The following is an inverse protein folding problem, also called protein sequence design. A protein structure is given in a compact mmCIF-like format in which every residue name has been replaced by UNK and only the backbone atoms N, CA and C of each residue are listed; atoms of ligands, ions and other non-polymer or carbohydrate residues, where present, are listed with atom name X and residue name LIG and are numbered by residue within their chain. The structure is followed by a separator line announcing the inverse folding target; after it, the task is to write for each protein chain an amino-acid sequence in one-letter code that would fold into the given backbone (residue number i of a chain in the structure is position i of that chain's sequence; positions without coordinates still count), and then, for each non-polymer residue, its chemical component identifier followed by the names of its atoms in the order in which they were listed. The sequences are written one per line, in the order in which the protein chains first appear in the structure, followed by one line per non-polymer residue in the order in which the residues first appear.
data_IF_806572067449
#
_entry.id   IF_806572067449
#
_cell.length_a   1.000
_cell.length_b   1.000
_cell.length_c   1.000
_cell.angle_alpha   90.00
_cell.angle_beta   90.00
_cell.angle_gamma   90.00
#
_symmetry.space_group_name_H-M   'P 1'
#
loop_
_entity.id
_entity.type
_entity.pdbx_description
1 polymer ?
#
# COMPACT_ATOMS: atom_id res chain seq x y z
N UNK A 1 -67.45 -43.64 21.54
CA UNK A 1 -65.76 -44.69 21.58
C UNK A 1 -65.60 -43.26 20.34
N UNK A 2 -64.97 -42.17 21.32
CA UNK A 2 -64.99 -40.96 20.64
C UNK A 2 -63.24 -41.17 20.74
N UNK A 3 -62.39 -41.44 19.34
CA UNK A 3 -60.87 -40.95 19.00
C UNK A 3 -60.47 -40.03 19.40
N UNK A 4 -59.56 -39.78 20.34
CA UNK A 4 -58.94 -38.28 19.88
C UNK A 4 -57.72 -38.43 19.20
N UNK A 5 -57.78 -37.77 18.14
CA UNK A 5 -56.60 -37.53 17.40
C UNK A 5 -55.32 -36.29 18.21
N UNK A 6 -54.35 -36.86 18.66
CA UNK A 6 -53.33 -35.45 18.89
C UNK A 6 -52.31 -35.84 18.04
N UNK A 7 -51.87 -34.87 17.09
CA UNK A 7 -51.61 -34.21 16.45
C UNK A 7 -49.96 -33.61 16.96
N UNK A 8 -48.90 -33.92 16.34
CA UNK A 8 -47.26 -33.50 17.11
C UNK A 8 -47.10 -32.32 16.76
N UNK A 9 -46.58 -31.58 17.78
CA UNK A 9 -46.31 -29.98 17.17
C UNK A 9 -44.37 -30.36 16.96
N UNK A 10 -43.99 -29.68 15.39
CA UNK A 10 -42.93 -29.66 15.11
C UNK A 10 -42.38 -28.23 15.63
N UNK A 11 -41.35 -28.57 16.82
CA UNK A 11 -40.10 -27.44 17.15
C UNK A 11 -39.90 -27.52 16.25
N UNK A 12 -40.04 -25.94 15.12
CA UNK A 12 -38.83 -25.17 14.65
C UNK A 12 -37.55 -24.84 15.35
N UNK A 13 -36.51 -25.31 15.43
CA UNK A 13 -35.05 -24.69 16.44
C UNK A 13 -34.49 -23.73 14.99
N UNK A 14 -34.71 -22.74 15.39
CA UNK A 14 -33.82 -21.71 13.89
C UNK A 14 -32.86 -21.20 14.47
N UNK A 15 -31.97 -22.20 14.04
CA UNK A 15 -30.53 -21.72 14.71
C UNK A 15 -30.03 -20.34 13.93
N UNK A 16 -29.83 -19.35 14.20
CA UNK A 16 -29.27 -18.14 14.16
C UNK A 16 -27.90 -18.49 13.97
N UNK A 17 -27.44 -18.58 12.58
CA UNK A 17 -26.12 -18.66 12.45
C UNK A 17 -25.87 -16.68 12.48
N UNK A 18 -24.79 -16.73 13.72
CA UNK A 18 -24.18 -15.50 13.78
C UNK A 18 -22.54 -15.48 12.79
N UNK A 19 -23.22 -14.91 11.73
CA UNK A 19 -21.80 -14.31 10.67
C UNK A 19 -20.81 -13.36 11.26
N UNK A 20 -19.63 -13.71 12.35
CA UNK A 20 -19.00 -12.89 12.91
C UNK A 20 -18.35 -12.09 11.25
N UNK A 21 -18.58 -11.11 11.51
CA UNK A 21 -18.08 -9.95 9.91
C UNK A 21 -16.32 -9.70 11.01
N UNK A 22 -15.74 -10.80 10.49
CA UNK A 22 -13.91 -10.72 10.80
C UNK A 22 -13.40 -9.69 10.43
N UNK A 23 -13.32 -8.56 11.35
CA UNK A 23 -13.08 -6.69 11.22
C UNK A 23 -11.43 -7.26 10.31
N UNK A 24 -11.42 -6.40 9.13
CA UNK A 24 -10.40 -6.75 8.52
C UNK A 24 -9.25 -6.00 9.64
N UNK A 25 -8.43 -6.46 9.77
CA UNK A 25 -7.55 -6.36 10.85
C UNK A 25 -6.66 -5.30 10.13
N UNK A 26 -6.10 -4.21 10.82
CA UNK A 26 -5.84 -3.09 10.45
C UNK A 26 -4.61 -2.83 11.41
N UNK A 27 -3.61 -2.03 10.77
CA UNK A 27 -2.24 -1.45 11.23
C UNK A 27 -2.17 0.43 11.03
N UNK A 28 -2.33 0.64 12.13
CA UNK A 28 -2.55 2.27 12.75
C UNK A 28 -0.80 2.99 12.15
N UNK A 29 -0.84 3.69 11.58
CA UNK A 29 0.61 5.16 11.57
C UNK A 29 0.25 5.69 12.52
N UNK A 30 1.41 5.33 13.83
CA UNK A 30 1.08 6.08 14.89
C UNK A 30 1.20 7.38 14.92
N UNK A 31 2.11 8.38 14.43
CA UNK A 31 1.90 9.78 14.12
C UNK A 31 1.16 10.44 13.15
N UNK A 32 0.23 9.52 12.65
CA UNK A 32 -1.00 10.37 11.72
C UNK A 32 -2.28 9.75 12.63
N UNK A 33 -2.66 8.68 12.95
CA UNK A 33 -3.50 7.77 13.49
C UNK A 33 -4.37 7.28 11.99
N UNK A 34 -3.83 7.62 10.92
CA UNK A 34 -4.10 6.92 10.06
C UNK A 34 -4.48 5.24 9.58
N UNK A 35 -5.25 4.62 9.79
CA UNK A 35 -5.49 3.20 9.65
C UNK A 35 -5.29 2.29 8.49
N UNK A 36 -4.64 1.47 8.19
CA UNK A 36 -4.13 0.76 6.75
C UNK A 36 -4.66 -0.85 6.98
N UNK A 37 -5.34 -1.33 6.13
CA UNK A 37 -5.12 -3.01 6.19
C UNK A 37 -4.30 -3.79 6.02
N UNK A 38 -4.63 -4.71 7.04
CA UNK A 38 -3.05 -5.82 6.76
C UNK A 38 -3.32 -6.55 5.18
N UNK A 39 -4.46 -6.54 5.04
CA UNK A 39 -4.54 -7.47 3.63
C UNK A 39 -5.32 -6.31 2.58
N UNK A 40 -5.11 -6.01 1.38
CA UNK A 40 -5.66 -5.29 0.50
C UNK A 40 -5.65 -5.92 -0.99
N UNK A 41 -6.41 -5.84 -1.80
CA UNK A 41 -6.95 -6.98 -2.94
C UNK A 41 -5.52 -8.14 -3.51
N UNK A 42 -5.55 -8.55 -2.74
CA UNK A 42 -4.43 -10.14 -2.76
C UNK A 42 -2.97 -9.66 -2.25
N UNK A 43 -2.82 -8.37 -1.74
CA UNK A 43 -1.73 -8.02 -1.49
C UNK A 43 -1.52 -7.78 0.52
N UNK A 44 -0.15 -8.40 0.63
CA UNK A 44 -0.14 -8.19 2.17
C UNK A 44 0.70 -6.89 2.66
N UNK A 45 0.12 -6.44 4.06
CA UNK A 45 1.31 -5.02 3.94
C UNK A 45 2.69 -5.48 4.81
N UNK A 46 3.58 -4.89 4.33
CA UNK A 46 4.83 -4.97 4.98
C UNK A 46 5.34 -3.69 5.58
N UNK A 47 4.71 -2.91 5.97
CA UNK A 47 4.56 -1.79 6.90
C UNK A 47 3.91 -0.37 6.66
N UNK A 48 4.03 0.49 7.26
CA UNK A 48 3.58 1.93 7.07
C UNK A 48 4.03 2.45 8.00
N UNK A 49 4.09 3.81 7.36
CA UNK A 49 5.47 5.61 8.08
C UNK A 49 4.08 6.59 7.09
N UNK A 50 5.00 7.67 7.94
CA UNK A 50 4.34 9.32 7.77
C UNK A 50 5.91 9.88 6.92
N UNK A 51 5.31 10.54 6.05
CA UNK A 51 6.07 11.37 4.89
C UNK A 51 6.38 12.80 5.72
N UNK A 52 7.38 13.19 5.97
CA UNK A 52 7.53 14.57 6.66
C UNK A 52 8.53 15.41 5.41
N UNK A 53 7.97 16.78 5.54
CA UNK A 53 8.86 17.53 4.78
C UNK A 53 9.59 18.91 5.56
N UNK A 54 10.42 19.38 4.87
CA UNK A 54 10.91 20.44 6.06
C UNK A 54 11.69 19.83 7.58
N UNK A 55 12.85 20.91 8.03
CA UNK A 55 13.29 20.99 9.50
C UNK A 55 12.24 20.53 10.18
N UNK A 56 10.87 21.12 10.00
CA UNK A 56 9.91 21.12 11.42
C UNK A 56 8.84 20.15 11.43
N UNK A 57 9.79 18.90 10.35
CA UNK A 57 9.01 17.59 10.04
C UNK A 57 6.95 17.66 9.68
N UNK A 58 7.21 18.85 9.10
CA UNK A 58 5.61 19.13 8.88
C UNK A 58 4.87 17.77 7.81
N UNK A 59 3.72 16.80 8.87
CA UNK A 59 3.33 16.06 8.25
C UNK A 59 3.23 15.94 6.81
N UNK A 60 2.95 15.17 5.63
CA UNK A 60 2.26 15.28 4.23
C UNK A 60 1.12 14.13 3.93
N UNK A 61 1.41 13.14 4.13
CA UNK A 61 1.06 11.79 3.86
C UNK A 61 1.57 10.47 4.70
N UNK A 62 0.34 9.80 5.66
CA UNK A 62 0.80 8.67 6.11
C UNK A 62 1.12 7.80 4.60
N UNK A 63 2.09 6.49 4.81
CA UNK A 63 1.98 5.70 3.50
C UNK A 63 2.25 4.58 4.27
N UNK A 64 1.38 3.56 3.52
CA UNK A 64 1.42 2.11 3.15
C UNK A 64 2.40 1.20 2.18
N UNK A 65 2.77 0.42 2.36
CA UNK A 65 3.67 -0.38 1.11
C UNK A 65 2.99 -1.92 1.14
N UNK A 66 2.53 -1.89 0.66
CA UNK A 66 2.09 -3.60 0.28
C UNK A 66 3.15 -4.58 -1.13
N UNK A 67 3.03 -5.69 -1.02
CA UNK A 67 3.45 -6.66 -2.08
C UNK A 67 2.05 -8.02 -2.20
N UNK A 68 2.23 -8.30 -3.48
CA UNK A 68 1.43 -9.61 -3.69
C UNK A 68 1.83 -10.68 -2.71
N UNK A 69 0.50 -11.37 -2.18
CA UNK A 69 1.09 -12.42 -1.27
C UNK A 69 2.10 -13.93 -1.67
N UNK A 70 2.01 -14.17 -2.57
CA UNK A 70 2.66 -14.48 -4.02
C UNK A 70 4.33 -14.62 -4.14
N UNK A 71 4.55 -13.10 -3.96
CA UNK A 71 5.89 -12.39 -4.13
C UNK A 71 6.81 -13.25 -2.69
N UNK A 72 6.12 -12.98 -1.28
CA UNK A 72 6.46 -13.27 -0.26
C UNK A 72 6.60 -14.99 -0.37
N UNK A 73 6.15 -16.04 -1.00
CA UNK A 73 6.15 -17.39 -0.81
C UNK A 73 7.19 -17.31 -2.09
N UNK A 74 7.49 -16.49 -3.09
CA UNK A 74 8.10 -16.65 -3.63
C UNK A 74 9.70 -15.93 -3.92
N UNK A 75 9.93 -14.52 -4.60
CA UNK A 75 10.78 -14.43 -5.14
C UNK A 75 11.64 -13.88 -3.73
N UNK A 76 10.40 -13.01 -2.51
CA UNK A 76 11.03 -12.46 -1.57
C UNK A 76 11.26 -13.37 -0.15
N UNK A 77 11.16 -14.78 -0.92
CA UNK A 77 11.56 -15.70 0.56
C UNK A 77 12.99 -16.09 0.87
N UNK A 78 13.49 -15.87 -0.27
CA UNK A 78 15.00 -16.12 0.25
C UNK A 78 16.12 -14.67 0.81
N UNK A 79 14.40 -13.59 1.42
CA UNK A 79 15.23 -12.75 2.36
C UNK A 79 14.98 -12.66 3.78
N UNK A 80 14.44 -14.27 3.69
CA UNK A 80 14.10 -14.40 5.73
C UNK A 80 15.33 -14.57 6.51
N UNK A 81 14.98 -13.57 7.55
CA UNK A 81 15.78 -12.99 8.56
C UNK A 81 16.79 -12.06 7.88
N UNK A 82 16.81 -11.33 7.05
CA UNK A 82 17.85 -10.36 5.64
C UNK A 82 17.18 -9.29 5.40
N UNK A 83 15.84 -8.71 6.13
CA UNK A 83 14.91 -7.72 5.74
C UNK A 83 15.72 -6.72 5.89
N UNK A 84 16.39 -6.01 6.43
CA UNK A 84 17.03 -5.04 6.17
C UNK A 84 18.30 -4.71 5.50
N UNK A 85 18.77 -5.51 4.30
CA UNK A 85 20.02 -6.11 3.59
C UNK A 85 19.57 -5.11 2.27
N UNK A 86 20.41 -4.63 1.67
CA UNK A 86 20.71 -3.72 0.62
C UNK A 86 19.80 -4.73 -0.64
N UNK A 87 19.81 -5.67 -0.93
CA UNK A 87 19.84 -6.70 -1.74
C UNK A 87 18.34 -6.83 -1.55
N UNK A 88 17.52 -7.16 -0.45
CA UNK A 88 15.96 -6.73 -0.28
C UNK A 88 15.18 -5.59 -0.42
N UNK A 89 15.82 -4.38 -0.32
CA UNK A 89 15.21 -3.15 -1.15
C UNK A 89 15.56 -2.94 -2.15
N UNK A 90 17.18 -3.99 -2.94
CA UNK A 90 16.71 -3.88 -4.83
C UNK A 90 14.98 -4.78 -4.78
N UNK A 91 15.58 -5.89 -4.76
CA UNK A 91 13.99 -6.54 -4.95
C UNK A 91 12.73 -6.10 -5.05
N UNK A 92 12.36 -5.45 -3.88
CA UNK A 92 11.32 -4.28 -3.58
C UNK A 92 11.32 -3.82 -4.50
N UNK A 93 11.86 -2.79 -4.86
CA UNK A 93 11.96 -2.03 -6.20
C UNK A 93 11.82 -2.34 -7.67
N UNK A 94 12.76 -3.50 -7.54
CA UNK A 94 12.75 -3.94 -9.23
C UNK A 94 12.17 -5.25 -9.23
N UNK A 95 12.21 -5.92 -8.47
CA UNK A 95 11.03 -7.05 -8.85
C UNK A 95 9.69 -6.98 -9.34
N UNK A 96 9.75 -8.07 -10.56
CA UNK A 96 8.56 -7.66 -10.99
C UNK A 96 7.25 -8.75 -10.18
N UNK A 97 6.97 -8.38 -9.52
CA UNK A 97 5.65 -8.76 -8.81
C UNK A 97 4.69 -7.72 -8.50
N UNK A 98 3.30 -7.79 -8.14
CA UNK A 98 2.77 -7.27 -8.16
C UNK A 98 2.75 -6.34 -6.70
N UNK A 99 3.42 -4.92 -6.65
CA UNK A 99 3.13 -3.44 -5.26
C UNK A 99 3.07 -2.56 -5.64
N UNK A 100 2.60 -2.29 -4.08
CA UNK A 100 1.32 -0.93 -4.11
C UNK A 100 1.84 0.00 -3.06
N UNK A 101 2.42 1.08 -3.19
CA UNK A 101 2.08 2.14 -2.33
C UNK A 101 0.97 3.25 -2.12
N UNK A 102 0.37 2.96 -1.10
CA UNK A 102 -1.04 3.66 -0.41
C UNK A 102 -0.70 4.92 0.06
N UNK A 103 -1.06 5.89 -0.16
CA UNK A 103 -0.53 7.72 0.56
C UNK A 103 -1.90 8.12 0.76
N UNK A 104 -2.23 8.47 1.99
CA UNK A 104 -3.61 8.95 2.60
C UNK A 104 -3.08 10.22 3.18
N UNK A 105 -3.55 11.44 2.56
CA UNK A 105 -3.01 12.57 2.61
C UNK A 105 -3.38 13.11 4.14
N UNK A 106 -2.14 13.72 5.16
CA UNK A 106 -2.87 14.61 6.41
C UNK A 106 -3.25 16.26 6.93
N UNK A 107 -2.98 16.55 5.06
CA UNK A 107 -3.21 17.74 4.71
C UNK A 107 -3.18 18.00 3.50
N UNK A 108 -3.59 19.15 2.95
CA UNK A 108 -3.73 19.75 1.64
C UNK A 108 -2.80 19.90 1.07
N UNK A 109 -2.28 19.33 -0.47
CA UNK A 109 -1.25 19.44 -1.22
C UNK A 109 -1.51 20.02 -2.62
N UNK A 110 -0.70 20.93 -2.99
CA UNK A 110 -0.81 21.46 -4.23
C UNK A 110 -0.24 20.76 -5.61
N UNK A 111 -0.90 20.73 -6.81
CA UNK A 111 -0.15 20.53 -8.27
C UNK A 111 1.09 20.51 -7.94
N UNK A 112 1.76 21.82 -7.96
CA UNK A 112 2.66 22.19 -7.87
C UNK A 112 3.77 21.84 -7.08
N UNK A 113 3.05 21.42 -5.39
CA UNK A 113 3.85 20.66 -4.36
C UNK A 113 4.70 19.18 -4.86
N UNK A 114 3.41 18.96 -5.44
CA UNK A 114 3.50 17.13 -6.17
C UNK A 114 4.67 16.99 -7.37
N UNK A 115 4.58 17.89 -8.06
CA UNK A 115 5.49 18.06 -9.06
C UNK A 115 7.20 18.31 -8.83
N UNK A 116 6.96 19.37 -7.65
CA UNK A 116 8.59 19.76 -7.49
C UNK A 116 8.85 18.74 -6.64
N UNK A 117 8.29 17.82 -5.92
CA UNK A 117 8.48 16.31 -5.02
C UNK A 117 8.64 15.66 -5.88
N UNK A 118 8.27 15.12 -7.47
CA UNK A 118 9.10 14.58 -8.16
C UNK A 118 10.52 14.70 -9.03
N UNK A 119 10.13 15.84 -9.16
CA UNK A 119 11.37 16.50 -10.08
C UNK A 119 12.34 16.38 -8.25
N UNK A 120 12.34 16.41 -7.39
CA UNK A 120 13.62 16.97 -6.35
C UNK A 120 14.39 15.27 -6.29
N UNK A 121 13.12 14.47 -6.51
CA UNK A 121 13.38 13.29 -6.41
C UNK A 121 13.94 11.97 -7.45
N UNK A 122 13.09 12.56 -8.45
CA UNK A 122 14.06 11.90 -9.72
C UNK A 122 14.33 13.20 -10.42
N UNK A 123 15.50 13.85 -10.70
CA UNK A 123 16.36 14.73 -11.25
C UNK A 123 16.94 14.18 -12.69
N UNK A 124 16.95 12.68 -12.75
CA UNK A 124 17.20 12.05 -14.03
C UNK A 124 16.24 12.58 -15.31
N UNK A 125 14.98 11.73 -14.50
CA UNK A 125 13.83 11.89 -15.29
C UNK A 125 13.76 12.77 -16.03
N UNK A 126 13.34 12.63 -17.16
CA UNK A 126 12.62 13.30 -18.54
C UNK A 126 11.67 14.42 -17.56
N UNK A 127 11.56 15.63 -17.86
CA UNK A 127 10.38 16.36 -17.00
C UNK A 127 9.01 16.04 -17.86
N UNK A 128 9.08 15.68 -18.94
CA UNK A 128 7.55 15.41 -19.76
C UNK A 128 6.99 14.25 -18.76
N UNK A 129 7.74 13.56 -18.50
CA UNK A 129 7.44 11.78 -17.35
C UNK A 129 7.18 12.57 -16.16
N UNK A 130 7.84 13.10 -15.80
CA UNK A 130 7.51 13.24 -14.37
C UNK A 130 5.91 14.49 -14.01
N UNK A 131 5.95 15.21 -15.27
CA UNK A 131 4.65 15.86 -15.95
C UNK A 131 3.47 15.41 -15.67
N UNK A 132 3.48 14.31 -16.59
CA UNK A 132 2.23 13.39 -16.76
C UNK A 132 2.09 12.68 -15.06
N UNK A 133 3.04 11.92 -14.74
CA UNK A 133 3.34 11.45 -13.59
C UNK A 133 2.40 12.00 -12.50
N UNK A 134 3.16 12.92 -11.88
CA UNK A 134 2.35 14.01 -11.08
C UNK A 134 1.08 14.34 -11.26
N UNK A 135 0.57 14.88 -12.62
CA UNK A 135 -0.85 15.15 -12.84
C UNK A 135 -1.81 13.95 -12.26
N UNK A 136 -1.16 12.61 -12.66
CA UNK A 136 -2.22 11.97 -11.75
C UNK A 136 -2.84 12.12 -10.44
N UNK A 137 -1.76 12.48 -9.55
CA UNK A 137 -2.29 12.76 -8.21
C UNK A 137 -2.86 13.76 -8.16
N UNK A 138 -3.01 15.44 -8.75
CA UNK A 138 -4.23 16.02 -8.44
C UNK A 138 -3.75 17.16 -7.57
N UNK A 139 -4.66 17.44 -6.56
CA UNK A 139 -4.29 18.28 -5.83
C UNK A 139 -4.89 17.65 -4.58
N UNK A 140 -4.48 16.56 -3.86
CA UNK A 140 -5.54 15.87 -2.92
C UNK A 140 -5.28 16.88 -1.22
N UNK A 141 -6.72 16.33 -1.12
CA UNK A 141 -6.99 17.15 -0.08
C UNK A 141 -6.14 16.00 1.46
N UNK A 142 -6.63 16.49 2.29
CA UNK A 142 -6.45 16.15 3.59
C UNK A 142 -7.90 14.85 3.86
N UNK A 143 -7.15 13.50 4.16
CA UNK A 143 -8.03 12.86 4.15
C UNK A 143 -7.84 11.51 2.87
N UNK A 144 -7.74 12.09 1.78
CA UNK A 144 -8.25 11.62 0.55
C UNK A 144 -6.71 10.87 -0.01
N UNK A 145 -7.39 9.49 -0.55
CA UNK A 145 -5.66 8.67 -0.76
C UNK A 145 -5.27 8.52 -2.10
N UNK A 146 -3.83 8.53 -2.51
CA UNK A 146 -3.69 8.08 -3.77
C UNK A 146 -2.94 6.66 -3.56
N UNK A 147 -3.26 5.85 -4.31
CA UNK A 147 -2.61 4.43 -4.64
C UNK A 147 -1.55 4.49 -5.99
N UNK A 148 -0.39 4.27 -6.05
CA UNK A 148 0.77 4.14 -6.99
C UNK A 148 1.21 2.19 -6.58
N UNK A 149 0.46 2.02 -8.09
CA UNK A 149 0.89 0.12 -8.14
C UNK A 149 2.29 -0.08 -9.24
N UNK A 150 2.48 -1.31 -8.82
CA UNK A 150 3.30 -2.32 -9.82
C UNK A 150 2.57 -2.81 -10.50
N UNK A 151 2.02 -3.05 -11.79
CA UNK A 151 1.30 -3.97 -12.46
C UNK A 151 1.84 -5.02 -13.45
N UNK A 152 1.84 -5.86 -13.84
CA UNK A 152 2.86 -6.88 -14.77
C UNK A 152 3.61 -5.88 -15.80
N UNK A 153 4.74 -6.51 -16.23
CA UNK A 153 5.48 -6.34 -16.98
C UNK A 153 6.56 -4.49 -16.31
N UNK A 154 5.95 -3.94 -14.74
CA UNK A 154 6.49 -2.97 -14.76
C UNK A 154 5.74 -1.66 -14.82
N UNK A 155 4.37 -1.63 -15.35
CA UNK A 155 3.24 -0.96 -15.80
C UNK A 155 2.85 -0.16 -14.12
N UNK A 156 3.19 1.24 -14.14
CA UNK A 156 2.31 2.34 -12.93
C UNK A 156 1.14 2.08 -13.50
N UNK A 157 0.36 2.20 -12.20
CA UNK A 157 -0.94 2.31 -12.21
C UNK A 157 -1.00 2.98 -11.39
N UNK A 158 -1.80 4.22 -11.80
CA UNK A 158 -2.49 5.10 -10.43
C UNK A 158 -3.47 5.22 -10.07
N UNK A 159 -3.88 5.05 -8.36
CA UNK A 159 -5.60 5.26 -8.59
C UNK A 159 -5.40 6.75 -7.78
N UNK A 160 -5.83 7.82 -7.94
CA UNK A 160 -6.23 8.92 -7.32
C UNK A 160 -7.95 9.06 -6.68
N UNK A 161 -8.10 9.30 -5.68
CA UNK A 161 -9.39 9.53 -5.13
C UNK A 161 -10.42 8.93 -5.77
N UNK A 162 -10.01 8.06 -5.79
CA UNK A 162 -10.84 6.76 -6.33
C UNK A 162 -10.90 7.05 -7.76
N UNK A 163 -10.22 7.55 -8.43
CA UNK A 163 -10.39 7.90 -10.03
C UNK A 163 -9.18 7.24 -10.53
N UNK A 164 -9.09 6.47 -11.53
CA UNK A 164 -8.42 5.30 -11.96
C UNK A 164 -7.26 6.11 -13.53
N UNK A 165 -6.22 6.38 -13.15
CA UNK A 165 -5.48 7.28 -14.20
C UNK A 165 -5.20 5.94 -15.74
N UNK A 166 -4.78 6.78 -16.68
CA UNK A 166 -3.99 6.01 -17.93
C UNK A 166 -2.86 5.53 -17.27
N UNK A 167 -2.59 3.80 -17.26
CA UNK A 167 -1.50 3.29 -16.88
C UNK A 167 -0.19 4.08 -17.67
N UNK A 168 1.19 3.93 -17.12
CA UNK A 168 2.84 4.46 -17.78
C UNK A 168 3.35 2.97 -17.80
N UNK A 169 3.32 2.49 -18.67
CA UNK A 169 3.46 1.12 -19.51
C UNK A 169 5.64 1.52 -19.72
N UNK A 170 6.54 1.43 -18.73
CA UNK A 170 8.03 1.64 -18.66
C UNK A 170 8.07 1.36 -17.60
N UNK A 171 9.13 -0.01 -17.83
CA UNK A 171 9.52 -0.60 -15.78
C UNK A 171 11.01 0.36 -15.66
N UNK A 172 11.65 0.78 -16.46
CA UNK A 172 13.02 1.93 -15.85
C UNK A 172 12.34 2.72 -15.10
N UNK A 173 10.85 3.49 -15.87
CA UNK A 173 10.76 4.29 -14.83
C UNK A 173 9.87 4.47 -13.35
N UNK A 174 8.77 2.95 -13.60
CA UNK A 174 8.28 1.88 -12.64
C UNK A 174 9.72 1.72 -11.05
N UNK A 175 10.71 0.99 -11.66
CA UNK A 175 12.00 0.96 -10.61
C UNK A 175 12.05 2.55 -10.01
N UNK A 176 12.60 3.50 -10.65
CA UNK A 176 12.79 4.63 -10.28
C UNK A 176 11.88 5.88 -9.90
N UNK A 177 10.47 4.89 -9.91
CA UNK A 177 9.27 5.46 -9.16
C UNK A 177 9.44 4.43 -7.37
N UNK A 178 8.95 3.44 -7.26
CA UNK A 178 9.35 2.90 -6.29
C UNK A 178 10.84 3.31 -5.17
N UNK A 179 11.84 3.65 -5.93
CA UNK A 179 13.22 3.71 -6.38
C UNK A 179 12.84 4.97 -4.80
N UNK A 180 11.96 6.01 -5.35
CA UNK A 180 11.46 7.20 -4.31
C UNK A 180 11.40 6.97 -2.75
N UNK A 181 10.70 5.66 -2.61
CA UNK A 181 10.60 5.46 -0.94
C UNK A 181 11.87 4.46 -0.91
N UNK A 182 11.97 3.47 -1.69
CA UNK A 182 12.62 2.21 -0.88
C UNK A 182 14.00 2.22 -1.71
N UNK A 183 13.93 3.13 -2.98
CA UNK A 183 15.88 2.49 -3.17
C UNK A 183 17.09 3.37 -2.32
N UNK A 184 17.99 3.49 -2.68
CA UNK A 184 19.18 3.39 -1.98
C UNK A 184 19.41 4.99 -2.03
N UNK A 185 18.53 6.04 -1.89
CA UNK A 185 18.80 7.34 -1.82
C UNK A 185 17.08 7.66 -1.67
N UNK A 186 16.83 7.25 -0.70
CA UNK A 186 15.19 7.46 -0.56
C UNK A 186 14.81 8.98 -0.03
N UNK A 187 13.70 9.06 -0.88
CA UNK A 187 13.19 10.54 -0.19
C UNK A 187 12.98 11.17 1.61
N UNK A 188 13.03 9.67 2.20
CA UNK A 188 13.13 9.87 3.69
C UNK A 188 13.74 8.27 4.24
N UNK A 189 14.64 8.27 4.84
CA UNK A 189 15.18 7.09 5.47
C UNK A 189 14.19 6.39 6.78
N UNK A 190 13.56 7.42 7.62
CA UNK A 190 12.90 6.72 8.34
C UNK A 190 11.61 6.40 7.64
N UNK A 191 10.95 6.82 7.00
CA UNK A 191 9.91 6.29 5.92
C UNK A 191 10.33 4.76 4.86
N UNK A 192 11.34 4.81 4.50
CA UNK A 192 11.66 3.67 4.10
C UNK A 192 11.65 2.60 5.10
N UNK A 193 12.62 2.64 6.08
CA UNK A 193 12.55 1.67 7.52
C UNK A 193 11.02 1.30 8.09
N UNK A 194 10.21 2.17 8.25
CA UNK A 194 8.20 2.14 8.47
C UNK A 194 7.71 0.87 7.51
N UNK A 195 8.26 1.37 6.06
CA UNK A 195 7.53 0.81 5.15
C UNK A 195 7.81 -0.35 5.01
N UNK A 196 8.79 -1.29 5.59
CA UNK A 196 8.91 -2.54 5.56
C UNK A 196 8.89 -3.22 7.28
N UNK A 197 8.62 -2.35 7.93
CA UNK A 197 9.03 -2.63 9.46
C UNK A 197 7.94 -3.88 9.64
N UNK A 198 7.68 -4.50 9.04
CA UNK A 198 6.63 -5.95 9.45
C UNK A 198 6.97 -7.11 8.33
N UNK A 199 7.93 -6.91 7.31
CA UNK A 199 8.36 -7.66 6.72
C UNK A 199 9.42 -9.19 7.68
N UNK A 200 9.76 -8.67 8.54
CA UNK A 200 10.47 -10.23 9.72
C UNK A 200 8.76 -10.77 10.08
N UNK A 201 8.36 -10.39 10.12
CA UNK A 201 7.29 -11.13 10.56
C UNK A 201 6.27 -11.67 10.02
N UNK A 202 6.13 -11.28 8.69
CA UNK A 202 5.44 -11.65 7.51
C UNK A 202 5.98 -12.48 6.39
N UNK A 203 7.53 -12.67 6.67
CA UNK A 203 8.13 -13.87 5.67
C UNK A 203 8.47 -14.17 6.95
N UNK A 204 8.08 -14.46 7.93
CA UNK A 204 8.04 -15.98 8.95
C UNK A 204 7.49 -16.81 8.86
N UNK A 205 6.10 -16.49 8.36
CA UNK A 205 4.81 -17.04 8.38
C UNK A 205 4.86 -17.72 7.63
N UNK A 206 4.50 -18.90 7.83
CA UNK A 206 4.52 -19.80 6.55
C UNK A 206 3.28 -19.94 5.39
#
# INVERSE_FOLDING_TARGET
MRLRCVAPVASIVLTALLTASAGAQEVKEPRTGVSFPVSRDGMTLLGVGVRTKTFLKVKVYAAAFYVAASALAGPLAAHRGHTTAPAFYRDLVWGDFPKAIVMTFVRDTTASQIRDAFYEALPTIDHARLDLFSSHFGTPQKGQTVVVRWGPGGVIETTSVGNVKPPIADKAFAGAVFGIWLGEKPIQEDLKRDLVARAPEVLRSP
#
